data_IF_718541625354
#
_entry.id   IF_718541625354
#
_cell.length_a   1.000
_cell.length_b   1.000
_cell.length_c   1.000
_cell.angle_alpha   90.00
_cell.angle_beta   90.00
_cell.angle_gamma   90.00
#
_symmetry.space_group_name_H-M   'P 1'
#
loop_
_entity.id
_entity.type
_entity.pdbx_description
1 polymer ?
#
# COMPACT_ATOMS: atom_id res chain seq x y z
N UNK A 1 17.35 3.49 -3.80
CA UNK A 1 16.67 3.13 -3.49
C UNK A 1 15.38 3.94 -2.96
N UNK A 2 14.19 3.94 -3.46
CA UNK A 2 13.44 4.79 -4.45
C UNK A 2 12.62 5.46 -3.58
N UNK A 3 12.20 6.72 -3.86
CA UNK A 3 11.11 7.56 -3.23
C UNK A 3 9.66 7.20 -4.09
N UNK A 4 8.96 7.04 -3.62
CA UNK A 4 7.58 6.60 -3.99
C UNK A 4 6.33 7.85 -3.89
N UNK A 5 5.94 8.29 -5.09
CA UNK A 5 4.79 9.44 -5.07
C UNK A 5 3.99 8.57 -5.52
N UNK A 6 2.40 8.79 -4.06
CA UNK A 6 1.44 8.61 -4.76
C UNK A 6 0.73 9.53 -4.97
N UNK A 7 -0.19 10.48 -5.72
CA UNK A 7 -1.39 11.66 -5.59
C UNK A 7 -2.89 11.04 -5.00
N UNK A 8 -2.27 10.96 -3.68
CA UNK A 8 -3.62 10.58 -2.93
C UNK A 8 -4.39 12.12 -2.81
N UNK A 9 -5.46 12.38 -3.34
CA UNK A 9 -6.02 13.62 -2.75
C UNK A 9 -6.93 13.26 -1.82
N UNK A 10 -6.82 14.23 -0.58
CA UNK A 10 -7.55 14.54 0.33
C UNK A 10 -8.94 15.12 -0.15
N UNK A 11 -9.87 14.75 -0.59
CA UNK A 11 -11.09 15.59 -0.47
C UNK A 11 -11.67 15.25 0.22
N UNK A 12 -12.21 16.56 1.09
CA UNK A 12 -13.01 17.53 2.55
C UNK A 12 -14.17 16.24 2.14
N UNK A 13 -14.66 15.55 2.64
CA UNK A 13 -16.22 15.15 2.87
C UNK A 13 -17.57 16.79 2.98
N UNK A 14 -16.79 17.96 3.24
CA UNK A 14 -17.78 18.40 3.69
C UNK A 14 -18.13 19.07 1.92
N UNK A 15 -18.25 18.69 1.20
CA UNK A 15 -18.88 19.80 0.04
C UNK A 15 -19.24 18.53 -0.71
N UNK A 16 -19.16 17.74 -0.73
CA UNK A 16 -20.21 16.66 -1.39
C UNK A 16 -22.03 16.52 -1.41
N UNK A 17 -22.28 16.98 -2.44
CA UNK A 17 -23.93 16.94 -2.41
C UNK A 17 -24.50 15.71 -3.13
N UNK A 18 -23.62 15.55 -3.68
CA UNK A 18 -24.07 14.24 -4.60
C UNK A 18 -23.41 12.69 -4.09
N UNK A 19 -24.31 11.61 -4.30
CA UNK A 19 -24.37 10.24 -3.50
C UNK A 19 -24.66 9.06 -4.76
N UNK A 20 -23.96 7.78 -4.77
CA UNK A 20 -24.40 7.21 -5.47
C UNK A 20 -24.89 5.85 -4.77
N UNK A 21 -25.38 4.43 -5.63
CA UNK A 21 -26.01 3.86 -4.70
C UNK A 21 -24.91 2.21 -4.50
N UNK A 22 -24.63 2.07 -3.33
CA UNK A 22 -23.82 1.52 -3.18
C UNK A 22 -23.92 -0.02 -1.83
N UNK A 23 -22.63 0.09 -1.20
CA UNK A 23 -22.71 -0.95 0.04
C UNK A 23 -21.90 -0.16 0.94
N UNK A 24 -22.13 -0.18 2.58
CA UNK A 24 -21.53 -0.07 3.37
C UNK A 24 -21.66 -1.90 4.51
N UNK A 25 -20.00 -1.63 5.26
CA UNK A 25 -19.85 -2.63 5.51
C UNK A 25 -18.28 -2.45 6.42
N UNK A 26 -18.43 -3.40 7.45
CA UNK A 26 -17.20 -3.00 8.15
C UNK A 26 -16.20 -4.10 7.68
N UNK A 27 -15.06 -4.22 7.77
CA UNK A 27 -14.01 -5.15 7.21
C UNK A 27 -13.27 -5.33 8.42
N UNK A 28 -12.89 -6.74 8.69
CA UNK A 28 -11.45 -6.47 9.44
C UNK A 28 -10.70 -7.47 8.79
N UNK A 29 -9.21 -7.51 9.74
CA UNK A 29 -8.02 -8.23 9.17
C UNK A 29 -7.48 -8.75 10.27
N UNK A 30 -6.76 -9.71 10.00
CA UNK A 30 -6.00 -10.26 10.80
C UNK A 30 -4.77 -11.16 10.31
N UNK A 31 -3.54 -11.36 10.94
CA UNK A 31 -2.33 -12.21 10.50
C UNK A 31 -2.35 -13.11 11.42
N UNK A 32 -3.44 -14.51 11.48
CA UNK A 32 -3.11 -15.29 12.08
C UNK A 32 -1.97 -16.41 11.54
N UNK A 33 -1.63 -17.37 12.37
CA UNK A 33 -0.10 -18.67 12.28
C UNK A 33 -0.87 -19.32 10.83
N UNK A 34 -0.10 -19.74 10.15
CA UNK A 34 -0.31 -20.72 8.85
C UNK A 34 -1.17 -21.60 9.69
N UNK A 35 -1.42 -22.22 10.98
CA UNK A 35 -1.82 -23.48 11.27
C UNK A 35 -3.14 -22.97 11.52
N UNK A 36 -3.85 -21.17 12.15
CA UNK A 36 -5.13 -21.03 12.18
C UNK A 36 -5.65 -20.59 11.18
N UNK A 37 -5.18 -20.47 9.78
CA UNK A 37 -5.63 -19.77 8.58
C UNK A 37 -7.29 -21.08 8.46
N UNK A 38 -8.09 -20.38 7.85
CA UNK A 38 -9.20 -20.75 7.57
C UNK A 38 -10.34 -21.19 8.74
N UNK A 39 -9.85 -20.90 10.17
CA UNK A 39 -10.75 -20.84 11.29
C UNK A 39 -11.43 -19.74 11.67
N UNK A 40 -12.71 -19.63 12.01
CA UNK A 40 -13.70 -18.80 12.07
C UNK A 40 -13.75 -17.79 12.87
N UNK A 41 -14.08 -16.73 12.84
CA UNK A 41 -14.10 -15.54 13.50
C UNK A 41 -15.00 -15.48 14.92
N UNK A 42 -14.48 -15.82 16.31
CA UNK A 42 -14.00 -14.91 16.59
C UNK A 42 -12.44 -15.29 17.36
N UNK A 43 -11.26 -16.30 16.93
CA UNK A 43 -10.52 -16.85 17.05
C UNK A 43 -9.13 -15.87 16.99
N UNK A 44 -9.75 -15.09 16.47
CA UNK A 44 -8.22 -13.96 16.33
C UNK A 44 -8.20 -12.59 17.26
N UNK A 45 -7.29 -12.75 17.88
CA UNK A 45 -7.04 -11.62 18.98
C UNK A 45 -6.94 -10.38 18.38
N UNK A 46 -7.84 -9.25 18.72
CA UNK A 46 -7.62 -7.84 18.02
C UNK A 46 -7.19 -7.29 16.29
N UNK A 47 -8.26 -8.15 15.69
CA UNK A 47 -8.26 -7.83 13.98
C UNK A 47 -8.03 -5.95 13.79
N UNK A 48 -7.54 -5.62 13.21
CA UNK A 48 -7.74 -3.88 12.12
C UNK A 48 -9.19 -4.43 11.85
N UNK A 49 -9.69 -2.88 12.53
CA UNK A 49 -10.96 -2.73 12.01
C UNK A 49 -11.49 -1.74 11.22
N UNK A 50 -11.77 -2.02 9.89
CA UNK A 50 -11.98 -0.48 8.85
C UNK A 50 -13.77 -0.57 8.69
N UNK A 51 -14.20 0.66 8.49
CA UNK A 51 -15.49 0.72 7.75
C UNK A 51 -15.52 1.47 6.76
N UNK A 52 -16.44 0.47 6.01
CA UNK A 52 -16.14 1.00 4.33
C UNK A 52 -16.96 1.37 3.48
N UNK A 53 -17.49 2.30 2.59
CA UNK A 53 -18.41 2.74 1.94
C UNK A 53 -18.01 2.30 0.14
N UNK A 54 -18.62 1.30 -0.35
CA UNK A 54 -18.46 0.91 -1.75
C UNK A 54 -19.56 1.37 -2.75
N UNK A 55 -19.05 2.08 -3.81
CA UNK A 55 -19.91 2.78 -4.65
C UNK A 55 -19.44 1.86 -6.10
N UNK A 56 -19.93 2.17 -7.23
CA UNK A 56 -19.42 1.28 -8.13
C UNK A 56 -18.27 1.30 -9.00
N UNK A 57 -17.65 2.67 -8.86
CA UNK A 57 -16.51 3.16 -9.35
C UNK A 57 -15.36 3.38 -8.23
N UNK A 58 -15.73 3.53 -6.91
CA UNK A 58 -14.81 3.56 -5.62
C UNK A 58 -15.26 3.00 -4.81
N UNK A 59 -14.11 3.26 -3.98
CA UNK A 59 -14.31 2.32 -2.33
C UNK A 59 -13.57 3.66 -1.15
N UNK A 60 -14.60 4.34 -0.17
CA UNK A 60 -14.03 4.37 0.91
C UNK A 60 -13.95 4.02 1.69
N UNK A 61 -12.57 3.89 2.63
CA UNK A 61 -12.19 3.28 4.03
C UNK A 61 -11.91 3.93 5.14
N UNK A 62 -12.87 4.36 6.35
CA UNK A 62 -12.59 5.01 7.62
C UNK A 62 -12.09 3.74 8.30
N UNK A 63 -10.66 4.49 8.98
CA UNK A 63 -10.08 3.18 9.75
C UNK A 63 -9.83 4.37 11.03
N UNK A 64 -11.50 3.66 11.97
CA UNK A 64 -11.33 3.92 13.51
C UNK A 64 -10.57 3.43 14.15
N UNK A 65 -9.35 4.39 14.52
CA UNK A 65 -8.24 4.71 15.59
C UNK A 65 -8.55 4.44 17.09
N UNK A 66 -8.92 3.55 17.68
CA UNK A 66 -9.19 3.52 19.06
C UNK A 66 -8.16 2.04 19.87
N UNK A 67 -6.99 2.05 19.56
CA UNK A 67 -5.83 1.37 20.27
C UNK A 67 -4.53 2.20 19.98
N UNK A 68 -4.54 2.61 21.27
CA UNK A 68 -3.04 3.64 21.79
C UNK A 68 -1.76 2.60 21.61
N UNK A 69 -1.70 1.19 21.12
CA UNK A 69 -0.57 0.23 20.93
C UNK A 69 -0.14 -0.13 20.06
N UNK A 70 0.88 -0.26 19.74
CA UNK A 70 2.05 -1.05 19.03
C UNK A 70 1.14 -0.63 17.06
N UNK A 71 1.94 0.37 16.74
CA UNK A 71 1.69 0.75 15.28
C UNK A 71 2.97 1.44 14.66
N UNK A 72 4.13 0.78 15.10
CA UNK A 72 5.31 0.62 14.68
C UNK A 72 6.05 -0.35 13.39
N UNK A 73 5.01 -0.91 13.25
CA UNK A 73 5.52 -2.52 12.58
C UNK A 73 4.67 -2.87 11.30
N UNK A 74 3.14 -2.07 11.42
CA UNK A 74 2.34 -2.50 10.39
C UNK A 74 2.63 -1.55 8.56
N UNK A 75 3.38 -2.68 8.41
CA UNK A 75 3.99 -2.21 6.91
C UNK A 75 2.26 -1.63 5.74
N UNK A 76 1.59 -1.34 6.10
CA UNK A 76 1.06 -0.48 4.57
C UNK A 76 1.39 0.95 4.71
N UNK A 77 1.37 2.07 3.57
CA UNK A 77 1.76 3.26 3.12
C UNK A 77 1.03 3.89 4.04
N UNK A 78 1.61 4.27 4.98
CA UNK A 78 1.22 5.54 6.43
C UNK A 78 1.07 6.78 5.69
N UNK A 79 0.13 7.00 4.57
CA UNK A 79 -0.32 8.34 3.71
C UNK A 79 -1.89 8.37 3.97
N UNK A 80 -2.43 7.18 3.95
CA UNK A 80 -4.03 7.38 3.91
C UNK A 80 -4.91 7.27 5.29
N UNK A 81 -4.60 8.61 5.66
CA UNK A 81 -5.12 8.65 7.10
C UNK A 81 -5.85 9.69 7.47
N UNK A 82 -7.56 10.19 7.32
CA UNK A 82 -8.34 11.15 7.32
C UNK A 82 -8.61 11.30 5.75
N UNK A 83 -9.98 9.99 5.25
CA UNK A 83 -10.64 9.38 4.37
C UNK A 83 -9.62 8.82 3.68
N UNK A 84 -9.12 7.65 3.69
CA UNK A 84 -8.86 6.66 2.54
C UNK A 84 -9.68 6.38 1.25
N UNK A 85 -9.67 7.07 0.52
CA UNK A 85 -10.42 6.82 -1.09
C UNK A 85 -9.56 6.21 -1.54
N UNK A 86 -9.31 4.90 -1.87
CA UNK A 86 -8.99 4.13 -2.41
C UNK A 86 -9.11 4.02 -3.88
N UNK A 87 -8.64 4.29 -5.04
CA UNK A 87 -8.47 4.00 -6.13
C UNK A 87 -7.22 3.04 -6.02
N UNK A 88 -8.12 2.11 -7.10
CA UNK A 88 -7.33 0.74 -7.65
C UNK A 88 -6.01 1.20 -8.69
N UNK A 89 -4.77 1.04 -8.64
CA UNK A 89 -4.17 1.18 -9.35
C UNK A 89 -3.69 0.60 -10.64
N UNK A 90 -5.04 0.92 -11.58
CA UNK A 90 -5.09 -0.32 -13.00
C UNK A 90 -5.16 0.81 -13.69
N UNK A 91 -4.23 0.75 -14.86
CA UNK A 91 -4.14 1.39 -16.24
C UNK A 91 -5.33 0.43 -16.70
N UNK A 92 -6.77 0.98 -16.34
CA UNK A 92 -7.85 1.00 -17.19
C UNK A 92 -7.47 0.60 -18.77
N UNK A 93 -7.71 -0.26 -19.25
CA UNK A 93 -7.63 -0.59 -21.00
C UNK A 93 -6.10 -1.20 -20.96
N UNK A 94 -5.37 -1.71 -20.55
CA UNK A 94 -4.12 -2.56 -20.12
C UNK A 94 -4.28 -4.07 -20.41
N UNK A 95 -4.47 -4.72 -21.01
CA UNK A 95 -4.60 -6.27 -21.04
C UNK A 95 -3.82 -6.92 -19.83
N UNK A 96 -3.86 -8.04 -19.54
CA UNK A 96 -3.14 -8.22 -18.58
C UNK A 96 -2.22 -9.32 -19.67
N UNK A 97 -2.31 -9.89 -20.56
CA UNK A 97 -1.75 -10.20 -21.02
C UNK A 97 -0.26 -9.56 -22.18
N UNK A 98 -0.15 -8.18 -21.58
CA UNK A 98 0.78 -7.45 -22.33
C UNK A 98 1.74 -7.43 -21.01
N UNK A 99 2.98 -8.28 -21.88
CA UNK A 99 4.37 -8.31 -21.28
C UNK A 99 5.13 -7.34 -21.13
N UNK A 100 4.73 -5.80 -21.40
CA UNK A 100 5.61 -4.94 -21.77
C UNK A 100 4.45 -3.71 -20.88
N UNK A 101 5.36 -2.39 -20.52
CA UNK A 101 4.57 -1.22 -20.46
C UNK A 101 4.29 -1.22 -18.31
N UNK A 102 4.24 -2.38 -17.79
CA UNK A 102 3.86 -1.87 -16.55
C UNK A 102 5.11 -1.38 -15.85
N UNK A 103 4.62 -0.78 -15.19
CA UNK A 103 5.32 0.43 -13.82
C UNK A 103 5.10 0.32 -12.59
N UNK A 104 5.96 -0.24 -11.39
CA UNK A 104 5.34 -0.28 -10.16
C UNK A 104 6.31 1.40 -9.85
N UNK A 105 5.06 2.27 -9.44
CA UNK A 105 5.89 3.34 -8.90
C UNK A 105 6.49 4.06 -9.79
N UNK A 106 6.21 4.03 -10.72
CA UNK A 106 7.21 4.71 -12.30
C UNK A 106 8.19 3.90 -12.27
N UNK A 107 9.08 3.13 -12.12
CA UNK A 107 10.02 2.40 -12.46
C UNK A 107 9.78 0.97 -13.40
N UNK A 108 9.98 0.67 -14.67
CA UNK A 108 9.68 -0.41 -15.08
C UNK A 108 9.75 -1.87 -14.94
N UNK A 109 8.87 -2.50 -14.75
CA UNK A 109 8.58 -3.59 -14.50
C UNK A 109 9.01 -5.09 -15.76
N UNK A 110 9.72 -5.97 -15.60
CA UNK A 110 9.93 -6.71 -16.74
C UNK A 110 9.24 -8.22 -15.66
N UNK A 111 8.42 -8.66 -16.26
CA UNK A 111 8.03 -9.74 -15.94
C UNK A 111 8.68 -11.34 -16.83
N UNK A 112 9.50 -12.00 -15.62
CA UNK A 112 10.24 -13.25 -16.69
C UNK A 112 9.38 -14.74 -16.65
N UNK A 113 7.80 -14.56 -15.72
CA UNK A 113 6.83 -15.25 -15.93
C UNK A 113 5.88 -14.96 -14.94
N UNK A 114 4.39 -15.43 -15.19
CA UNK A 114 3.50 -14.34 -14.42
C UNK A 114 2.07 -15.53 -14.78
N UNK A 115 1.51 -16.06 -14.01
CA UNK A 115 0.89 -17.10 -13.48
C UNK A 115 -0.34 -16.44 -12.71
N UNK A 116 -1.52 -16.49 -12.99
CA UNK A 116 -2.88 -15.92 -12.31
C UNK A 116 -3.78 -16.37 -12.36
N UNK A 117 -4.53 -17.53 -11.43
CA UNK A 117 -5.55 -18.30 -11.86
C UNK A 117 -6.71 -18.16 -10.36
N UNK A 118 -7.52 -17.76 -10.78
CA UNK A 118 -8.83 -18.06 -10.18
C UNK A 118 -9.74 -19.55 -10.26
N UNK A 119 -9.92 -20.43 -9.44
CA UNK A 119 -10.81 -21.62 -9.95
C UNK A 119 -11.16 -22.05 -9.02
N UNK A 120 -12.83 -22.58 -9.11
CA UNK A 120 -14.27 -22.82 -8.29
C UNK A 120 -13.51 -23.59 -7.21
N UNK A 121 -13.40 -23.38 -5.98
CA UNK A 121 -13.15 -24.48 -5.32
C UNK A 121 -14.72 -25.02 -4.70
N UNK A 122 -14.34 -26.21 -3.76
CA UNK A 122 -15.58 -26.82 -2.87
C UNK A 122 -15.90 -26.10 -2.12
N UNK A 123 -17.74 -26.07 -2.36
CA UNK A 123 -18.27 -25.91 -1.05
C UNK A 123 -19.29 -24.56 -1.44
N UNK A 124 -20.24 -23.83 -0.22
CA UNK A 124 -20.86 -22.65 -0.12
C UNK A 124 -20.91 -22.75 1.40
N UNK A 125 -20.74 -21.33 2.08
CA UNK A 125 -20.92 -21.14 3.06
C UNK A 125 -21.89 -19.33 3.69
N UNK A 126 -22.74 -19.51 4.85
CA UNK A 126 -23.45 -18.34 5.37
C UNK A 126 -22.31 -17.73 5.66
N UNK A 127 -22.12 -16.72 4.42
CA UNK A 127 -21.24 -14.98 4.97
C UNK A 127 -22.10 -14.04 4.97
N UNK A 128 -21.69 -12.82 5.79
CA UNK A 128 -22.23 -11.70 5.67
C UNK A 128 -23.19 -11.42 4.92
N UNK A 129 -23.95 -11.83 5.78
CA UNK A 129 -25.53 -12.22 5.02
C UNK A 129 -25.98 -12.79 4.08
N UNK A 130 -24.95 -13.76 3.02
CA UNK A 130 -25.41 -14.28 2.06
C UNK A 130 -24.85 -15.89 2.12
N UNK A 131 -25.24 -16.71 0.86
CA UNK A 131 -24.51 -17.51 0.60
C UNK A 131 -23.12 -17.61 -0.20
N UNK A 132 -21.88 -17.54 0.13
CA UNK A 132 -20.84 -17.21 -0.32
C UNK A 132 -20.14 -18.67 -0.98
N UNK A 133 -19.99 -18.58 -2.39
CA UNK A 133 -19.03 -19.50 -3.18
C UNK A 133 -17.71 -20.04 -2.95
N UNK A 134 -17.02 -20.99 -2.88
CA UNK A 134 -15.62 -20.62 -2.10
C UNK A 134 -14.84 -20.90 -3.74
N UNK A 135 -13.86 -20.09 -3.79
CA UNK A 135 -12.91 -20.25 -4.85
C UNK A 135 -11.78 -20.39 -4.51
N UNK A 136 -10.40 -20.59 -5.41
CA UNK A 136 -9.19 -20.36 -4.56
C UNK A 136 -8.23 -19.56 -5.60
N UNK A 137 -7.66 -18.98 -5.27
CA UNK A 137 -6.47 -17.86 -5.86
C UNK A 137 -5.09 -18.52 -5.82
N UNK A 138 -4.28 -18.67 -7.13
CA UNK A 138 -3.45 -19.53 -6.67
C UNK A 138 -2.73 -18.28 -8.19
N UNK A 139 -1.36 -17.68 -7.18
CA UNK A 139 -0.27 -16.34 -7.88
C UNK A 139 1.10 -16.80 -7.85
N UNK A 140 1.91 -17.28 -9.27
CA UNK A 140 3.41 -17.41 -9.15
C UNK A 140 3.80 -16.26 -10.21
N UNK A 141 4.59 -15.76 -10.07
CA UNK A 141 4.96 -15.02 -10.42
C UNK A 141 6.89 -14.38 -10.56
N UNK A 142 7.52 -13.93 -11.73
CA UNK A 142 8.59 -13.55 -11.31
C UNK A 142 8.58 -11.91 -11.75
N UNK A 143 8.94 -11.43 -11.06
CA UNK A 143 8.86 -9.71 -11.41
C UNK A 143 10.74 -9.13 -11.32
N UNK A 144 10.86 -8.34 -12.28
CA UNK A 144 12.35 -7.82 -12.38
C UNK A 144 12.05 -6.08 -12.57
N UNK A 145 12.56 -5.18 -11.52
CA UNK A 145 12.39 -3.86 -12.13
C UNK A 145 13.71 -3.37 -12.59
N UNK A 146 14.44 -2.80 -13.34
CA UNK A 146 15.35 -2.47 -14.36
C UNK A 146 16.68 -1.90 -13.35
N UNK A 147 16.35 -1.44 -12.65
CA UNK A 147 16.68 -0.87 -11.23
C UNK A 147 17.83 -2.21 -10.00
N UNK A 148 17.19 -2.98 -10.41
CA UNK A 148 17.23 -4.40 -9.33
C UNK A 148 18.17 -5.23 -9.97
N UNK A 149 19.10 -5.61 -8.82
CA UNK A 149 20.29 -6.52 -9.77
C UNK A 149 19.58 -7.92 -9.90
N UNK A 150 18.71 -7.99 -8.98
CA UNK A 150 17.97 -9.85 -9.23
C UNK A 150 16.47 -9.27 -9.70
N UNK A 151 15.63 -10.59 -9.88
CA UNK A 151 14.39 -10.47 -9.85
C UNK A 151 13.70 -11.04 -8.32
N UNK A 152 12.58 -10.82 -8.39
CA UNK A 152 11.11 -11.32 -7.17
C UNK A 152 10.46 -12.25 -7.63
N UNK A 153 10.91 -13.76 -6.85
CA UNK A 153 9.67 -14.55 -7.15
C UNK A 153 8.41 -14.22 -5.93
N UNK A 154 7.07 -13.95 -6.31
CA UNK A 154 6.24 -13.80 -5.32
C UNK A 154 5.35 -15.12 -5.54
N UNK A 155 4.46 -15.63 -4.84
CA UNK A 155 3.70 -16.91 -4.42
C UNK A 155 2.81 -16.36 -3.47
N UNK A 156 1.35 -16.88 -4.33
CA UNK A 156 0.16 -16.36 -3.44
C UNK A 156 -0.86 -17.41 -3.39
N UNK A 157 -1.33 -17.88 -2.38
CA UNK A 157 -2.44 -18.83 -2.52
C UNK A 157 -3.90 -18.14 -1.84
N UNK A 158 -4.55 -17.99 -1.99
CA UNK A 158 -5.91 -17.67 -1.08
C UNK A 158 -7.43 -18.78 -1.34
N UNK A 159 -7.84 -18.80 -0.27
CA UNK A 159 -9.07 -19.06 -0.71
C UNK A 159 -10.28 -18.11 -0.14
N UNK A 160 -10.91 -17.98 -0.57
CA UNK A 160 -11.69 -16.43 -0.98
C UNK A 160 -13.19 -17.38 -1.46
N UNK A 161 -14.18 -16.79 -0.52
CA UNK A 161 -15.40 -16.42 -0.54
C UNK A 161 -16.18 -15.56 -1.19
N UNK A 162 -16.96 -15.78 -2.06
CA UNK A 162 -17.69 -14.94 -2.93
C UNK A 162 -18.86 -14.63 -2.53
N UNK A 163 -19.59 -13.73 -2.40
CA UNK A 163 -21.35 -13.57 -2.95
C UNK A 163 -21.35 -13.07 -4.71
N UNK A 164 -22.08 -14.36 -5.53
CA UNK A 164 -22.08 -14.05 -6.46
C UNK A 164 -23.33 -12.99 -6.75
N UNK A 165 -24.25 -12.87 -6.60
CA UNK A 165 -25.32 -11.83 -6.20
C UNK A 165 -24.96 -10.12 -5.89
N UNK A 166 -23.91 -10.10 -5.56
CA UNK A 166 -23.36 -8.63 -4.86
C UNK A 166 -22.23 -8.52 -6.65
N UNK A 167 -21.97 -6.98 -6.88
CA UNK A 167 -21.27 -6.43 -7.62
C UNK A 167 -19.77 -6.89 -6.78
N UNK A 168 -18.78 -6.49 -8.04
CA UNK A 168 -17.32 -6.73 -7.50
C UNK A 168 -17.35 -5.36 -6.66
N UNK A 169 -16.25 -5.90 -5.65
CA UNK A 169 -15.63 -5.09 -4.22
C UNK A 169 -14.46 -5.61 -4.39
N UNK A 170 -13.07 -5.09 -4.83
CA UNK A 170 -11.76 -5.61 -4.10
C UNK A 170 -11.22 -5.11 -2.70
N UNK A 171 -11.96 -4.37 -2.35
CA UNK A 171 -11.19 -3.61 -0.67
C UNK A 171 -11.37 -4.71 0.46
N UNK A 172 -12.17 -6.05 -0.19
CA UNK A 172 -12.06 -7.28 1.34
C UNK A 172 -10.58 -7.96 0.81
N UNK A 173 -10.38 -7.84 -0.56
CA UNK A 173 -9.33 -9.06 -0.80
C UNK A 173 -7.74 -7.63 0.00
N UNK A 174 -7.01 -8.47 0.47
CA UNK A 174 -6.11 -8.04 1.36
C UNK A 174 -4.21 -8.27 1.04
N UNK A 175 -4.00 -8.14 -0.10
CA UNK A 175 -2.62 -8.86 -0.11
C UNK A 175 -1.41 -7.61 0.04
N UNK A 176 -0.73 -7.64 1.25
CA UNK A 176 0.27 -6.29 1.82
C UNK A 176 1.68 -6.85 0.44
N UNK A 177 2.39 -6.05 0.42
CA UNK A 177 3.22 -5.84 -0.59
C UNK A 177 2.68 -6.12 -2.39
N UNK A 178 1.67 -7.18 -2.58
CA UNK A 178 0.90 -7.23 -4.04
C UNK A 178 0.24 -6.03 -4.52
N UNK A 179 -0.46 -5.61 -4.12
CA UNK A 179 -0.70 -4.88 -4.31
C UNK A 179 0.07 -3.35 -5.12
N UNK A 180 1.37 -3.49 -4.89
CA UNK A 180 2.68 -2.84 -5.42
C UNK A 180 2.30 -3.05 -6.77
N UNK A 181 1.95 -4.65 -7.29
CA UNK A 181 2.37 -4.62 -8.36
C UNK A 181 1.09 -4.73 -9.40
N UNK A 182 1.38 -3.62 -10.54
CA UNK A 182 0.27 -3.30 -11.19
C UNK A 182 0.09 -4.57 -12.28
N UNK A 183 0.28 -5.36 -12.51
CA UNK A 183 0.12 -6.35 -13.39
C UNK A 183 -0.82 -7.55 -13.09
N UNK A 184 -0.06 -7.70 -10.97
CA UNK A 184 -0.79 -8.71 -10.51
C UNK A 184 -2.26 -7.91 -10.13
N UNK A 185 -2.43 -6.61 -10.03
CA UNK A 185 -3.27 -6.32 -9.28
C UNK A 185 -4.39 -6.01 -10.71
N UNK A 186 -4.02 -5.81 -12.04
CA UNK A 186 -4.66 -6.21 -13.00
C UNK A 186 -5.56 -7.25 -13.05
N UNK A 187 -4.93 -8.14 -12.84
CA UNK A 187 -5.08 -9.89 -12.96
C UNK A 187 -6.14 -10.22 -11.78
N UNK A 188 -6.10 -9.99 -11.07
CA UNK A 188 -7.05 -9.98 -9.64
C UNK A 188 -8.25 -9.14 -9.76
N UNK A 189 -8.17 -8.20 -10.25
CA UNK A 189 -9.74 -7.56 -10.67
C UNK A 189 -10.40 -8.06 -12.32
N UNK A 190 -9.28 -8.26 -12.94
CA UNK A 190 -10.32 -9.24 -14.28
C UNK A 190 -10.43 -10.07 -13.93
N UNK A 191 -10.04 -11.48 -13.15
CA UNK A 191 -10.37 -12.77 -12.76
C UNK A 191 -11.90 -12.91 -11.72
N UNK A 192 -11.78 -11.70 -10.78
CA UNK A 192 -12.57 -11.63 -9.59
C UNK A 192 -13.98 -11.17 -10.22
N UNK A 193 -13.74 -9.79 -10.88
CA UNK A 193 -14.77 -9.00 -11.44
C UNK A 193 -15.65 -9.69 -12.12
N UNK A 194 -15.32 -10.94 -12.51
CA UNK A 194 -16.33 -12.35 -13.14
C UNK A 194 -17.26 -12.88 -12.27
N UNK A 195 -17.14 -12.75 -11.20
CA UNK A 195 -17.33 -13.51 -9.66
C UNK A 195 -18.44 -12.74 -9.02
N UNK A 196 -17.93 -11.74 -8.50
CA UNK A 196 -19.04 -11.38 -7.76
C UNK A 196 -17.74 -10.44 -6.41
N UNK A 197 -18.39 -10.20 -5.12
CA UNK A 197 -17.94 -9.45 -4.10
C UNK A 197 -17.20 -10.61 -3.01
N UNK A 198 -15.85 -10.91 -3.13
CA UNK A 198 -15.22 -10.98 -2.03
C UNK A 198 -15.71 -10.78 -0.72
N UNK A 199 -16.39 -11.61 0.19
CA UNK A 199 -16.19 -11.42 1.58
C UNK A 199 -15.70 -11.73 2.79
N UNK A 200 -15.03 -12.77 2.09
CA UNK A 200 -13.36 -13.72 3.33
C UNK A 200 -12.51 -14.01 2.04
N UNK A 201 -11.59 -13.68 2.64
CA UNK A 201 -10.03 -14.03 1.74
C UNK A 201 -9.00 -14.54 2.90
N UNK A 202 -8.73 -16.16 2.75
CA UNK A 202 -7.68 -16.77 3.77
C UNK A 202 -6.53 -16.63 2.64
N UNK A 203 -5.66 -16.02 3.04
CA UNK A 203 -4.20 -15.78 2.03
C UNK A 203 -3.05 -16.00 2.35
N UNK A 204 -2.09 -16.81 2.06
CA UNK A 204 -0.78 -17.03 2.01
C UNK A 204 0.10 -16.76 1.27
N UNK A 205 0.93 -16.36 1.44
CA UNK A 205 2.64 -15.31 0.46
C UNK A 205 3.84 -15.97 1.09
N UNK A 206 4.21 -16.23 -0.34
CA UNK A 206 5.86 -15.99 -0.21
C UNK A 206 6.05 -14.87 -0.95
N UNK A 207 7.48 -14.39 -0.59
CA UNK A 207 8.25 -13.38 -1.69
C UNK A 207 9.74 -14.29 -1.51
N UNK A 208 10.37 -14.22 -2.40
CA UNK A 208 11.95 -14.31 -2.34
C UNK A 208 12.98 -13.61 -3.10
N UNK A 209 13.76 -13.06 -3.15
CA UNK A 209 14.55 -12.20 -3.97
C UNK A 209 15.54 -13.56 -4.64
N UNK A 210 15.61 -13.43 -6.12
CA UNK A 210 16.25 -14.69 -6.68
C UNK A 210 17.87 -13.45 -7.05
N UNK A 211 19.26 -13.63 -7.44
CA UNK A 211 19.97 -12.87 -7.47
C UNK A 211 20.00 -13.15 -9.15
N UNK A 212 21.24 -12.94 -9.63
CA UNK A 212 21.85 -13.10 -11.04
C UNK A 212 22.03 -14.53 -11.41
N UNK A 213 22.32 -14.63 -10.61
CA UNK A 213 22.81 -16.56 -11.08
C UNK A 213 21.60 -17.16 -10.75
N UNK A 214 20.74 -17.16 -10.30
CA UNK A 214 19.14 -17.36 -10.38
C UNK A 214 19.12 -17.78 -8.86
N UNK A 215 20.02 -17.94 -8.29
CA UNK A 215 19.85 -18.26 -6.74
C UNK A 215 18.92 -17.79 -6.07
N UNK A 216 17.90 -18.66 -4.87
CA UNK A 216 17.36 -17.96 -3.88
C UNK A 216 18.21 -17.26 -2.82
N UNK A 217 18.26 -15.82 -2.77
CA UNK A 217 18.74 -15.32 -1.87
C UNK A 217 18.15 -15.39 -0.10
N UNK A 218 19.27 -14.77 0.77
CA UNK A 218 18.22 -14.86 2.14
C UNK A 218 17.32 -14.14 2.45
N UNK A 219 16.76 -13.04 1.59
CA UNK A 219 15.82 -12.33 1.53
C UNK A 219 14.70 -12.91 1.22
N UNK A 220 14.40 -13.83 2.20
CA UNK A 220 12.51 -14.61 2.08
C UNK A 220 11.31 -13.62 2.93
N UNK A 221 10.67 -13.36 2.57
CA UNK A 221 9.30 -12.93 3.34
C UNK A 221 8.26 -13.64 2.76
N UNK A 222 7.88 -14.37 4.38
CA UNK A 222 6.42 -15.42 4.35
C UNK A 222 5.41 -14.88 5.19
N UNK A 223 4.13 -14.85 4.46
CA UNK A 223 3.22 -14.75 5.94
C UNK A 223 1.65 -14.92 5.38
N UNK A 224 0.67 -14.47 5.84
CA UNK A 224 -0.70 -15.32 6.14
C UNK A 224 -1.41 -13.92 6.28
N UNK A 225 -2.73 -13.88 6.07
CA UNK A 225 -3.51 -12.90 5.88
C UNK A 225 -4.98 -13.13 5.76
N UNK A 226 -5.98 -12.98 6.87
CA UNK A 226 -7.76 -13.64 6.66
C UNK A 226 -8.01 -12.10 7.09
N UNK A 227 -8.93 -11.66 6.20
CA UNK A 227 -9.88 -10.70 6.26
C UNK A 227 -10.99 -11.03 5.62
N UNK A 228 -12.17 -10.22 6.41
CA UNK A 228 -13.65 -10.45 6.53
C UNK A 228 -14.66 -9.61 6.36
N UNK A 229 -15.40 -9.44 6.24
CA UNK A 229 -16.62 -8.62 5.83
C UNK A 229 -17.54 -8.81 6.74
N UNK A 230 -18.22 -8.09 7.73
CA UNK A 230 -19.21 -8.26 8.92
C UNK A 230 -20.18 -7.17 8.05
N UNK A 231 -21.51 -7.06 8.85
CA UNK A 231 -23.10 -6.08 8.50
C UNK A 231 -22.50 -5.70 7.26
N UNK A 232 -22.64 -6.23 6.13
CA UNK A 232 -23.17 -5.96 4.78
C UNK A 232 -24.17 -5.37 4.55
N UNK A 233 -24.59 -4.08 3.90
CA UNK A 233 -25.74 -3.51 3.89
C UNK A 233 -25.89 -2.66 2.71
N UNK A 234 -26.88 -2.65 1.76
CA UNK A 234 -27.04 -1.20 0.65
C UNK A 234 -26.92 0.05 1.65
N UNK A 235 -26.14 1.01 0.76
CA UNK A 235 -26.01 2.08 1.23
C UNK A 235 -25.57 3.00 0.25
N UNK A 236 -26.20 4.58 0.58
CA UNK A 236 -25.75 5.76 -0.35
C UNK A 236 -24.23 6.28 0.42
N UNK A 237 -23.44 5.93 -0.97
CA UNK A 237 -21.85 6.35 -0.88
C UNK A 237 -21.73 7.83 -1.33
N UNK A 238 -20.93 8.51 -1.34
CA UNK A 238 -20.72 10.03 -1.75
C UNK A 238 -19.81 10.04 -2.66
N UNK A 239 -20.24 10.67 -3.75
CA UNK A 239 -19.12 10.84 -5.10
C UNK A 239 -18.40 12.12 -5.00
N UNK A 240 -17.18 11.29 -4.94
CA UNK A 240 -15.97 12.09 -4.29
C UNK A 240 -15.21 12.42 -5.85
N UNK A 241 -15.31 13.41 -6.06
CA UNK A 241 -14.58 13.94 -7.01
C UNK A 241 -13.02 14.23 -7.28
N UNK A 242 -12.33 13.33 -7.24
CA UNK A 242 -10.40 13.15 -6.75
C UNK A 242 -10.32 14.46 -7.74
N UNK A 243 -9.19 14.98 -7.12
CA UNK A 243 -8.53 15.90 -7.70
C UNK A 243 -7.39 15.05 -8.86
N UNK A 244 -7.72 14.07 -9.29
CA UNK A 244 -7.16 13.57 -10.83
C UNK A 244 -6.48 14.26 -11.66
N UNK A 245 -5.51 14.54 -11.89
CA UNK A 245 -4.81 14.81 -12.68
C UNK A 245 -4.98 13.80 -13.69
N UNK A 246 -5.00 14.26 -14.82
CA UNK A 246 -4.86 13.13 -16.30
C UNK A 246 -3.76 12.10 -15.87
N UNK A 247 -4.22 11.05 -16.91
CA UNK A 247 -3.05 10.17 -16.69
C UNK A 247 -2.01 10.46 -17.50
N UNK A 248 -2.07 11.44 -18.36
CA UNK A 248 -0.65 12.12 -19.16
C UNK A 248 -0.25 13.52 -18.13
N UNK A 249 -0.85 13.82 -17.03
CA UNK A 249 -0.03 14.83 -16.70
C UNK A 249 0.27 13.84 -14.98
N UNK A 250 -0.28 12.65 -15.05
CA UNK A 250 0.17 12.14 -13.94
C UNK A 250 1.66 11.08 -14.29
N UNK A 251 2.20 10.83 -15.61
CA UNK A 251 3.23 10.16 -16.09
C UNK A 251 4.40 11.67 -16.03
N UNK A 252 3.67 13.03 -16.73
CA UNK A 252 4.49 13.94 -16.68
C UNK A 252 5.13 14.15 -15.04
N UNK A 253 4.84 14.31 -14.07
CA UNK A 253 4.81 14.18 -12.44
C UNK A 253 5.90 13.44 -12.53
N UNK A 254 5.66 12.04 -12.62
CA UNK A 254 6.40 10.96 -12.37
C UNK A 254 7.36 10.78 -13.37
N UNK A 255 7.64 11.24 -14.24
CA UNK A 255 8.76 11.49 -15.00
C UNK A 255 9.84 12.39 -14.71
N UNK A 256 9.26 13.40 -14.49
CA UNK A 256 10.12 14.84 -13.87
C UNK A 256 10.76 14.55 -12.61
N UNK A 257 9.84 13.74 -11.93
CA UNK A 257 10.46 13.29 -10.52
C UNK A 257 11.44 12.58 -10.86
N UNK A 258 11.45 11.52 -11.60
CA UNK A 258 12.40 10.00 -11.77
C UNK A 258 13.99 11.12 -12.36
N UNK A 259 13.70 12.33 -12.94
CA UNK A 259 14.53 12.98 -13.52
C UNK A 259 15.98 13.42 -12.27
N UNK A 260 15.12 13.79 -11.65
CA UNK A 260 15.93 14.57 -10.29
C UNK A 260 15.26 13.99 -8.54
N UNK A 261 14.82 13.12 -8.01
CA UNK A 261 14.64 12.38 -7.38
C UNK A 261 15.09 13.55 -6.30
N UNK A 262 16.43 13.55 -5.86
CA UNK A 262 17.23 14.42 -4.56
C UNK A 262 16.52 15.69 -4.53
N UNK A 263 16.62 16.33 -5.86
CA UNK A 263 16.69 18.22 -5.66
C UNK A 263 14.49 17.89 -5.24
N UNK A 264 14.33 17.49 -5.75
CA UNK A 264 12.53 17.23 -5.92
C UNK A 264 12.41 16.99 -3.97
N UNK A 265 12.93 16.53 -3.54
CA UNK A 265 12.71 15.55 -2.34
C UNK A 265 13.20 16.91 -1.07
N UNK A 266 14.60 17.46 -1.99
CA UNK A 266 14.77 18.69 -0.72
C UNK A 266 14.15 19.81 -1.07
N UNK A 267 13.36 20.28 -1.48
CA UNK A 267 12.50 21.17 -2.08
C UNK A 267 11.39 21.09 -1.42
N UNK A 268 10.77 19.85 -1.58
CA UNK A 268 9.39 19.91 -0.41
C UNK A 268 10.07 19.63 1.03
N UNK A 269 11.13 18.87 1.04
CA UNK A 269 11.48 18.70 2.69
C UNK A 269 11.92 20.43 3.44
N UNK A 270 12.46 21.54 2.34
CA UNK A 270 12.10 23.17 2.77
C UNK A 270 11.01 23.88 2.81
N UNK A 271 9.77 22.79 2.66
CA UNK A 271 8.50 23.60 2.27
C UNK A 271 7.85 24.12 1.23
N UNK A 272 8.81 24.04 -0.02
CA UNK A 272 8.53 24.58 -1.39
C UNK A 272 7.84 23.63 -2.56
N UNK A 273 7.09 24.24 -3.21
CA UNK A 273 6.81 23.44 -4.44
C UNK A 273 7.39 23.14 -5.50
N UNK A 274 8.24 21.61 -5.74
CA UNK A 274 9.09 21.46 -6.90
C UNK A 274 8.30 22.08 -8.41
N UNK A 275 8.66 22.90 -9.01
CA UNK A 275 8.30 23.20 -9.95
C UNK A 275 7.50 22.56 -11.38
N UNK A 276 8.26 21.28 -11.38
CA UNK A 276 7.01 20.01 -12.41
C UNK A 276 5.80 20.02 -12.02
N UNK A 277 5.38 20.34 -10.09
CA UNK A 277 4.32 19.98 -9.35
C UNK A 277 3.55 21.45 -9.58
N UNK A 278 4.14 22.74 -9.90
CA UNK A 278 3.55 23.65 -10.01
C UNK A 278 3.31 24.22 -11.21
N UNK A 279 3.75 23.40 -11.98
CA UNK A 279 3.04 23.92 -13.43
C UNK A 279 2.68 23.09 -13.99
N UNK A 280 2.12 21.72 -13.63
CA UNK A 280 1.02 20.92 -13.94
C UNK A 280 -0.13 20.53 -13.18
N UNK A 281 0.17 21.04 -11.60
CA UNK A 281 -1.44 20.75 -10.81
C UNK A 281 -2.00 22.59 -10.44
N UNK A 282 -3.42 22.04 -10.40
CA UNK A 282 -3.71 23.43 -9.42
C UNK A 282 -3.54 23.82 -7.81
N UNK A 283 -3.73 24.43 -7.28
CA UNK A 283 -3.78 24.40 -5.69
C UNK A 283 -4.23 23.48 -5.16
N UNK A 284 -5.30 22.55 -5.17
CA UNK A 284 -5.72 21.55 -4.39
C UNK A 284 -5.07 20.74 -4.66
N UNK A 285 -4.71 20.01 -5.78
CA UNK A 285 -4.03 18.99 -6.47
C UNK A 285 -2.43 19.24 -5.56
N UNK A 286 -2.27 20.52 -6.05
CA UNK A 286 -0.76 20.51 -5.06
C UNK A 286 -0.25 20.21 -3.73
N UNK A 287 -1.71 20.77 -3.28
CA UNK A 287 -1.49 20.47 -1.19
C UNK A 287 -1.88 19.02 -1.43
N UNK A 288 -2.82 18.25 -2.15
CA UNK A 288 -2.90 16.95 -2.00
C UNK A 288 -1.33 16.01 -1.86
N UNK A 289 -0.90 16.18 -3.22
CA UNK A 289 0.46 15.67 -3.87
C UNK A 289 1.41 16.15 -2.70
N UNK A 290 1.82 17.37 -2.36
CA UNK A 290 2.91 17.90 -1.93
C UNK A 290 3.00 17.09 -0.29
N UNK A 291 1.90 16.96 0.34
CA UNK A 291 1.48 15.94 1.55
C UNK A 291 2.19 15.00 1.86
N UNK A 292 1.70 14.11 0.48
CA UNK A 292 2.48 12.77 0.16
C UNK A 292 3.76 12.56 -0.17
N UNK A 293 4.21 13.60 -0.78
CA UNK A 293 5.84 13.37 -1.35
C UNK A 293 6.30 13.87 -0.36
N UNK A 294 5.94 15.11 0.92
CA UNK A 294 6.59 15.24 1.47
C UNK A 294 6.75 14.36 3.21
N UNK A 295 6.21 13.50 3.24
CA UNK A 295 5.99 11.97 4.01
C UNK A 295 6.69 10.80 3.35
N UNK A 296 7.36 10.83 2.19
CA UNK A 296 7.91 9.89 1.07
C UNK A 296 9.47 10.56 1.35
N UNK A 297 9.61 11.45 1.22
CA UNK A 297 10.66 12.09 0.94
C UNK A 297 11.45 12.04 2.86
N UNK A 298 10.60 12.53 3.65
CA UNK A 298 11.27 12.27 4.76
C UNK A 298 11.38 11.28 5.42
N UNK A 299 10.83 10.43 5.33
CA UNK A 299 11.17 8.72 5.41
C UNK A 299 12.49 8.12 4.66
N UNK A 300 12.36 8.93 3.36
CA UNK A 300 13.61 7.69 2.79
C UNK A 300 15.09 8.40 3.01
N UNK A 301 14.53 10.00 3.30
CA UNK A 301 15.61 10.77 4.33
C UNK A 301 16.48 9.98 5.16
N UNK A 302 15.59 9.82 6.64
CA UNK A 302 15.44 9.46 7.49
C UNK A 302 16.16 7.78 7.74
N UNK A 303 15.83 6.95 6.63
CA UNK A 303 16.30 5.86 6.17
C UNK A 303 17.84 5.85 5.95
N UNK A 304 17.66 6.58 5.03
CA UNK A 304 19.23 7.40 4.31
C UNK A 304 20.66 7.24 5.50
N UNK A 305 19.84 8.41 6.72
CA UNK A 305 20.42 8.77 7.99
C UNK A 305 20.94 7.32 8.85
N UNK A 306 19.88 6.70 9.24
CA UNK A 306 19.69 5.70 9.90
C UNK A 306 20.91 4.49 9.23
N UNK A 307 21.03 4.42 7.82
CA UNK A 307 21.87 3.52 7.25
C UNK A 307 23.58 4.58 7.27
N UNK A 308 23.29 5.48 7.27
CA UNK A 308 25.05 6.12 7.57
C UNK A 308 25.03 6.03 8.68
N UNK A 309 24.62 5.65 9.77
CA UNK A 309 24.81 5.79 11.39
C UNK A 309 25.08 4.24 11.58
N UNK A 310 24.73 3.64 10.80
CA UNK A 310 24.91 2.07 11.13
C UNK A 310 26.28 1.90 10.28
N UNK A 311 26.79 2.20 9.47
CA UNK A 311 27.62 1.95 8.36
C UNK A 311 29.09 2.61 8.99
N UNK A 312 28.94 3.86 9.37
CA UNK A 312 29.99 4.59 10.14
C UNK A 312 29.61 5.76 11.05
N UNK A 313 29.34 4.86 12.47
CA UNK A 313 28.52 5.54 13.57
C UNK A 313 29.55 6.49 14.05
N UNK A 314 31.02 6.37 13.94
CA UNK A 314 32.00 7.63 14.20
C UNK A 314 32.06 8.90 13.38
N UNK A 315 30.91 9.28 12.21
CA UNK A 315 30.75 10.21 11.30
C UNK A 315 29.75 10.85 11.72
N UNK A 316 28.50 10.49 13.19
CA UNK A 316 27.50 10.74 13.37
C UNK A 316 27.16 10.74 14.90
N UNK A 317 27.87 10.03 15.78
CA UNK A 317 27.56 9.77 16.94
C UNK A 317 28.28 10.43 17.94
N UNK A 318 29.28 11.32 17.84
CA UNK A 318 29.66 12.53 18.42
C UNK A 318 28.54 13.68 18.63
N UNK A 319 28.14 14.06 17.57
CA UNK A 319 26.88 15.19 17.37
C UNK A 319 25.79 14.76 18.03
N UNK A 320 25.36 13.48 18.15
CA UNK A 320 23.82 12.81 18.49
C UNK A 320 24.62 12.69 20.08
N UNK A 321 25.47 12.36 20.84
CA UNK A 321 25.84 12.22 22.07
C UNK A 321 26.14 13.99 22.64
N UNK A 322 26.64 14.54 22.01
CA UNK A 322 26.73 16.16 22.20
C UNK A 322 24.87 16.72 22.41
N UNK A 323 23.98 15.92 22.47
CA UNK A 323 22.51 16.66 22.05
C UNK A 323 22.47 17.60 20.65
N UNK A 324 23.17 17.14 20.02
CA UNK A 324 22.57 18.10 18.51
C UNK A 324 22.03 17.13 17.76
N UNK A 325 20.59 17.90 17.77
CA UNK A 325 19.78 17.00 16.62
C UNK A 325 19.98 17.27 14.96
N UNK A 326 20.36 16.28 14.29
CA UNK A 326 20.67 16.16 12.89
C UNK A 326 19.50 17.37 12.14
N UNK A 327 19.80 18.09 11.49
CA UNK A 327 19.20 18.71 10.51
C UNK A 327 17.70 17.76 9.90
N UNK A 328 17.78 17.13 9.03
CA UNK A 328 17.07 16.09 8.35
C UNK A 328 16.12 15.41 9.49
N UNK A 329 16.79 15.35 10.52
CA UNK A 329 15.60 15.12 11.93
C UNK A 329 15.25 16.16 12.50
N UNK A 330 15.82 17.59 12.52
CA UNK A 330 15.10 18.73 12.64
C UNK A 330 13.29 18.79 11.86
N UNK A 331 14.03 18.59 10.30
CA UNK A 331 13.06 18.91 9.10
C UNK A 331 11.94 17.23 9.23
N UNK A 332 12.26 16.69 9.50
CA UNK A 332 11.60 15.68 9.19
C UNK A 332 10.38 15.40 10.84
N UNK A 333 11.04 15.53 11.66
CA UNK A 333 10.02 14.94 12.83
C UNK A 333 9.80 16.20 13.88
N UNK A 334 8.35 15.71 14.24
CA UNK A 334 7.57 17.22 15.26
C UNK A 334 8.14 16.65 16.52
N UNK A 335 8.36 18.00 17.82
CA UNK A 335 8.83 18.11 18.86
C UNK A 335 8.86 16.59 19.83
N UNK A 336 8.02 16.00 20.16
CA UNK A 336 7.55 14.42 20.30
C UNK A 336 8.66 13.40 19.37
N UNK A 337 8.73 13.05 18.46
CA UNK A 337 9.38 12.62 17.83
C UNK A 337 10.54 13.01 17.85
N UNK A 338 11.47 13.78 17.49
CA UNK A 338 12.41 14.27 17.91
C UNK A 338 13.15 14.27 19.48
N UNK A 339 12.65 13.83 20.47
CA UNK A 339 12.97 13.56 21.38
C UNK A 339 13.02 12.22 21.73
N UNK A 340 12.43 10.93 21.15
CA UNK A 340 11.96 9.76 21.09
C UNK A 340 13.45 9.17 20.09
N UNK A 341 13.43 10.09 18.63
CA UNK A 341 14.60 9.81 17.68
C UNK A 341 16.04 10.19 18.86
N UNK A 342 16.25 11.51 19.45
CA UNK A 342 17.41 11.49 20.27
C UNK A 342 17.54 10.75 21.14
N UNK A 343 16.67 9.70 21.94
CA UNK A 343 16.56 9.23 23.10
C UNK A 343 17.27 7.92 22.33
N UNK A 344 16.82 7.37 21.23
CA UNK A 344 17.39 6.36 20.54
C UNK A 344 18.29 6.00 19.67
N UNK A 345 18.81 7.32 18.94
CA UNK A 345 19.66 7.66 18.33
C UNK A 345 21.23 7.54 19.65
N UNK A 346 20.90 8.31 20.90
CA UNK A 346 21.82 8.56 21.56
C UNK A 346 21.79 6.46 22.57
N UNK A 347 20.73 5.63 22.58
CA UNK A 347 21.36 4.85 23.20
C UNK A 347 22.20 3.59 22.28
N UNK A 348 21.87 3.69 20.56
CA UNK A 348 22.51 3.08 19.75
C UNK A 348 24.12 3.85 19.93
N UNK A 349 24.29 5.10 19.72
CA UNK A 349 25.71 5.29 19.66
C UNK A 349 26.44 4.84 21.01
N UNK A 350 25.83 5.25 22.42
CA UNK A 350 26.50 4.96 23.47
C UNK A 350 26.59 3.14 23.70
N UNK A 351 26.31 2.57 22.84
CA UNK A 351 26.54 1.23 22.28
C UNK A 351 28.00 1.32 21.03
N UNK A 352 28.00 2.52 20.66
CA UNK A 352 29.33 1.55 19.58
C UNK A 352 30.78 2.48 20.15
N UNK A 353 30.64 2.95 21.28
CA UNK A 353 31.66 3.32 22.16
C UNK A 353 31.84 2.23 23.09
#
# INVERSE_FOLDING_TARGET
>A
MMLMFSVSGIASAEDNEQTTSGFSYTLHTARPDVEDLGQFPPAYESPTTEYVLQGPEHTLIWRDRVSERTVDKASFALGERHMGLFIPRWEKGKPVSESTGWTEFGYPLVYLDFNVRVERGEGARALAGGQAEHYVLTADFNSKRETDPGSSRYQVHADLWVLRDKPFSFAPFHTPGFYGDPRFGAAIVEELSKLGMVVRSDARYSRVTIDRDGNETNSKSKGTWTTWITDLKPAEVPVIDMPVADEATLQVLQDEFRKKPDEACQTVINGTTPDFIAENLNSAQQSAVLEDLGRSCKRQAMKGYFRTMKKNPASVCGDILAGQLPEIAKKTFNQKEQKEFMQLASSFCEKQN
#
